data_IF_053320189101
#
_entry.id   IF_053320189101
#
_cell.length_a   1.000
_cell.length_b   1.000
_cell.length_c   1.000
_cell.angle_alpha   90.00
_cell.angle_beta   90.00
_cell.angle_gamma   90.00
#
_symmetry.space_group_name_H-M   'P 1'
#
loop_
_entity.id
_entity.type
_entity.pdbx_description
1 polymer ?
#
# COMPACT_ATOMS: atom_id res chain seq x y z
N UNK A 1 -15.86 6.42 12.61
CA UNK A 1 -14.93 4.96 12.09
C UNK A 1 -14.43 5.26 10.50
N UNK A 2 -13.47 4.25 10.84
CA UNK A 2 -11.91 4.47 9.42
C UNK A 2 -12.52 3.24 8.09
N UNK A 3 -12.55 3.95 7.36
CA UNK A 3 -13.08 3.26 6.07
C UNK A 3 -11.85 2.85 5.49
N UNK A 4 -11.48 1.21 5.42
CA UNK A 4 -10.03 0.33 4.72
C UNK A 4 -10.76 -0.27 3.93
N UNK A 5 -10.17 -0.61 2.63
CA UNK A 5 -9.96 -1.48 1.99
C UNK A 5 -8.42 -2.41 2.69
N UNK A 6 -9.16 -3.62 3.49
CA UNK A 6 -8.23 -4.24 4.23
C UNK A 6 -7.44 -5.21 3.00
N UNK A 7 -5.98 -4.91 3.11
CA UNK A 7 -5.10 -5.57 2.41
C UNK A 7 -4.59 -5.63 1.10
N UNK A 8 -5.39 -4.74 0.17
CA UNK A 8 -5.23 -4.99 -1.32
C UNK A 8 -4.01 -5.40 -1.75
N UNK A 9 -3.82 -6.45 -2.84
CA UNK A 9 -2.48 -6.35 -3.37
C UNK A 9 -2.09 -5.89 -4.12
N UNK A 10 -0.86 -4.76 -3.74
CA UNK A 10 -0.63 -3.84 -4.62
C UNK A 10 -0.17 -4.19 -6.19
N UNK A 11 -0.11 -5.47 -6.61
CA UNK A 11 0.27 -5.74 -7.90
C UNK A 11 -1.14 -5.94 -8.35
N UNK A 12 -2.15 -5.89 -7.62
CA UNK A 12 -3.78 -6.46 -8.44
C UNK A 12 -3.95 -5.46 -9.10
N UNK A 13 -3.73 -3.82 -9.14
CA UNK A 13 -4.30 -2.48 -9.75
C UNK A 13 -2.99 -1.86 -9.90
N UNK A 14 -3.28 -1.05 -11.39
CA UNK A 14 -2.00 0.04 -11.47
C UNK A 14 -2.04 1.02 -9.97
N UNK A 15 -0.70 1.30 -10.18
CA UNK A 15 -0.63 2.26 -8.21
C UNK A 15 -0.82 3.88 -8.51
N UNK A 16 -0.90 4.22 -9.76
CA UNK A 16 -1.53 5.48 -10.19
C UNK A 16 -3.26 5.71 -9.42
N UNK A 17 -3.57 4.35 -10.14
CA UNK A 17 -5.66 4.38 -9.81
C UNK A 17 -5.85 4.00 -8.58
N UNK A 18 -5.24 2.98 -8.01
CA UNK A 18 -5.08 2.81 -6.21
C UNK A 18 -4.93 3.91 -5.83
N UNK A 19 -3.65 4.93 -5.56
CA UNK A 19 -3.76 5.93 -4.78
C UNK A 19 -5.21 7.27 -5.28
N UNK A 20 -5.73 7.18 -6.58
CA UNK A 20 -7.23 7.69 -6.54
C UNK A 20 -8.02 7.75 -6.41
N UNK A 21 -8.29 6.13 -5.67
CA UNK A 21 -9.10 5.47 -5.46
C UNK A 21 -9.18 5.51 -3.60
N UNK A 22 -8.00 5.89 -3.13
CA UNK A 22 -8.05 5.78 -1.53
C UNK A 22 -8.35 7.35 -1.87
N UNK A 23 -7.77 8.21 -2.79
CA UNK A 23 -8.19 9.72 -2.47
C UNK A 23 -9.41 10.20 -2.44
N UNK A 24 -10.00 9.46 -3.49
CA UNK A 24 -11.71 9.09 -3.77
C UNK A 24 -12.68 8.82 -1.91
N UNK A 25 -11.85 7.70 -1.82
CA UNK A 25 -12.77 7.29 -0.49
C UNK A 25 -12.54 8.16 0.52
N UNK A 26 -11.24 8.97 0.69
CA UNK A 26 -10.92 10.03 1.71
C UNK A 26 -11.58 11.11 1.51
N UNK A 27 -12.03 11.71 0.33
CA UNK A 27 -13.04 12.93 0.45
C UNK A 27 -14.18 12.57 0.60
N UNK A 28 -14.80 11.63 -0.15
CA UNK A 28 -16.25 11.36 0.29
C UNK A 28 -16.50 11.03 1.59
N UNK A 29 -15.69 10.51 2.48
CA UNK A 29 -15.60 9.82 4.22
C UNK A 29 -15.53 11.18 4.52
N UNK A 30 -14.94 12.14 4.13
CA UNK A 30 -14.73 13.59 5.03
C UNK A 30 -13.22 13.44 6.01
N UNK A 31 -12.28 12.36 5.31
CA UNK A 31 -11.22 12.33 5.99
C UNK A 31 -10.84 10.95 6.55
N UNK A 32 -11.54 9.72 6.36
CA UNK A 32 -12.02 8.81 7.08
C UNK A 32 -11.04 7.54 6.25
N UNK A 33 -10.57 7.86 5.03
CA UNK A 33 -10.03 6.48 3.95
C UNK A 33 -8.54 6.57 4.37
N UNK A 34 -8.34 5.12 4.49
CA UNK A 34 -7.01 4.66 4.50
C UNK A 34 -6.46 3.75 3.38
N UNK A 35 -5.26 3.57 3.10
CA UNK A 35 -4.73 2.72 2.27
C UNK A 35 -4.32 1.22 3.10
N UNK A 36 -5.12 0.12 2.53
CA UNK A 36 -4.63 -1.16 3.44
C UNK A 36 -3.65 -2.16 1.84
N UNK A 37 -2.99 -2.21 2.28
CA UNK A 37 -1.80 -2.89 1.26
C UNK A 37 -1.27 -3.69 1.70
N UNK A 38 -0.62 -5.23 1.11
CA UNK A 38 0.20 -5.92 0.84
C UNK A 38 0.87 -6.70 -0.09
N UNK A 39 1.63 -7.32 -0.24
CA UNK A 39 2.54 -8.15 -1.27
C UNK A 39 1.91 -9.47 -1.80
N UNK A 40 0.50 -9.51 -0.94
CA UNK A 40 -0.21 -10.08 -1.71
C UNK A 40 0.23 -11.93 -0.95
N UNK A 41 -0.35 -12.85 -1.16
CA UNK A 41 0.08 -14.33 -0.42
C UNK A 41 -0.78 -15.29 -1.18
N UNK A 42 -2.26 -15.36 -1.79
CA UNK A 42 -2.93 -16.17 -2.06
C UNK A 42 -2.63 -16.26 -3.83
N UNK A 43 -2.03 -17.32 -3.87
CA UNK A 43 -2.43 -17.54 -5.66
C UNK A 43 -3.27 -17.74 -5.98
N UNK A 44 -4.14 -18.62 -5.68
CA UNK A 44 -5.05 -19.60 -6.30
C UNK A 44 -6.34 -18.48 -6.55
N UNK A 45 -6.42 -16.87 -5.26
CA UNK A 45 -7.13 -16.70 -5.60
C UNK A 45 -6.69 -15.46 -6.68
N UNK A 46 -5.08 -14.83 -6.97
CA UNK A 46 -5.02 -14.26 -7.51
C UNK A 46 -5.29 -15.02 -9.03
N UNK A 47 -5.16 -15.80 -9.03
CA UNK A 47 -5.16 -16.95 -10.49
C UNK A 47 -6.98 -16.90 -10.83
N UNK A 48 -7.97 -17.12 -10.04
CA UNK A 48 -9.37 -17.16 -10.15
C UNK A 48 -9.81 -15.50 -10.39
N UNK A 49 -9.17 -14.31 -9.98
CA UNK A 49 -9.40 -13.31 -10.29
C UNK A 49 -8.68 -12.54 -11.89
N UNK A 50 -8.17 -13.43 -12.53
CA UNK A 50 -7.30 -12.79 -13.16
C UNK A 50 -5.61 -12.13 -13.31
N UNK A 51 -5.52 -12.33 -11.86
CA UNK A 51 -4.44 -11.35 -11.83
C UNK A 51 -3.46 -11.59 -11.85
N UNK A 52 -2.31 -10.97 -12.14
CA UNK A 52 -0.87 -11.76 -11.89
C UNK A 52 -0.41 -11.57 -10.99
N UNK A 53 0.12 -13.13 -10.70
CA UNK A 53 1.12 -13.21 -9.10
C UNK A 53 2.65 -13.57 -9.41
N UNK A 54 3.03 -12.68 -9.65
CA UNK A 54 4.87 -12.71 -9.93
C UNK A 54 5.38 -13.14 -8.92
N UNK A 55 6.96 -13.69 -9.30
CA UNK A 55 7.80 -14.31 -7.89
C UNK A 55 7.44 -13.38 -6.53
N UNK A 56 7.98 -13.64 -5.44
CA UNK A 56 7.50 -12.92 -4.07
C UNK A 56 8.69 -11.92 -4.25
N UNK A 57 9.84 -11.93 -4.74
CA UNK A 57 10.92 -10.68 -4.65
C UNK A 57 9.72 -9.54 -5.25
N UNK A 58 9.67 -9.70 -6.62
CA UNK A 58 9.20 -9.00 -7.82
C UNK A 58 7.31 -8.27 -6.91
N UNK A 59 7.03 -8.72 -6.04
CA UNK A 59 5.78 -8.34 -5.65
C UNK A 59 6.12 -7.65 -4.40
N UNK A 60 7.59 -7.55 -3.74
CA UNK A 60 7.56 -6.68 -3.04
C UNK A 60 8.05 -5.62 -3.38
N UNK A 61 8.67 -6.18 -4.46
CA UNK A 61 9.53 -4.53 -5.00
C UNK A 61 8.29 -3.77 -5.70
N UNK A 62 7.17 -4.14 -6.41
CA UNK A 62 5.86 -3.62 -7.08
C UNK A 62 5.03 -2.69 -5.58
N UNK A 63 5.13 -3.43 -4.15
CA UNK A 63 5.00 -2.89 -3.17
C UNK A 63 5.16 -1.61 -2.80
N UNK A 64 6.82 -1.95 -2.66
CA UNK A 64 7.47 -0.73 -2.46
C UNK A 64 7.21 0.89 -3.28
N UNK A 65 7.19 0.12 -4.71
CA UNK A 65 7.22 1.57 -5.74
C UNK A 65 5.62 1.99 -5.55
N UNK A 66 4.47 0.95 -5.29
CA UNK A 66 3.34 1.42 -5.44
C UNK A 66 3.23 2.55 -4.23
N UNK A 67 3.90 2.33 -2.70
CA UNK A 67 3.63 3.20 -2.00
C UNK A 67 4.32 3.96 -2.20
N UNK A 68 5.54 4.47 -2.98
CA UNK A 68 6.32 5.33 -3.45
C UNK A 68 5.69 6.10 -4.01
N UNK A 69 4.62 5.30 -5.35
CA UNK A 69 3.64 6.24 -6.46
C UNK A 69 2.54 7.27 -5.45
N UNK A 70 2.12 6.23 -4.27
CA UNK A 70 0.73 6.96 -3.46
C UNK A 70 1.41 8.24 -2.62
N UNK A 71 2.59 7.93 -2.03
CA UNK A 71 3.07 9.14 -1.46
C UNK A 71 3.49 9.99 -2.10
N UNK A 72 3.67 10.23 -3.36
CA UNK A 72 4.10 10.94 -4.26
C UNK A 72 2.69 12.02 -5.08
N UNK A 73 1.87 10.99 -5.23
CA UNK A 73 0.82 11.59 -5.77
C UNK A 73 -0.39 12.23 -4.27
N UNK A 74 0.08 12.15 -3.63
CA UNK A 74 -0.90 12.68 -2.27
C UNK A 74 0.49 13.48 -1.73
N UNK A 75 1.52 13.80 -2.18
CA UNK A 75 2.39 15.06 -2.20
C UNK A 75 2.18 16.41 -3.31
N UNK A 76 2.81 17.52 -3.25
CA UNK A 76 2.50 18.70 -4.70
C UNK A 76 3.83 18.34 -5.35
N UNK A 77 4.80 16.52 -5.53
CA UNK A 77 4.96 16.32 -6.42
C UNK A 77 4.38 16.02 -8.10
N UNK A 78 4.31 16.43 -8.55
CA UNK A 78 3.40 15.82 -10.12
C UNK A 78 4.77 15.45 -11.00
N UNK A 79 5.38 15.40 -10.85
CA UNK A 79 6.94 15.08 -11.71
C UNK A 79 6.32 13.82 -12.33
N UNK A 80 7.07 13.02 -13.10
CA UNK A 80 7.15 11.37 -13.42
C UNK A 80 7.74 10.53 -12.37
N UNK A 81 7.46 9.40 -12.44
CA UNK A 81 8.02 8.44 -11.56
C UNK A 81 8.32 7.39 -12.62
N UNK A 82 9.75 7.04 -12.14
CA UNK A 82 10.48 6.19 -13.12
C UNK A 82 10.79 5.21 -12.44
N UNK A 83 9.82 4.01 -11.82
CA UNK A 83 10.45 3.17 -11.24
C UNK A 83 11.05 1.79 -11.81
N UNK A 84 11.56 0.45 -11.86
CA UNK A 84 11.42 -0.77 -11.94
C UNK A 84 10.27 -1.80 -12.91
N UNK A 85 9.45 -1.45 -12.40
CA UNK A 85 7.66 -1.46 -12.28
C UNK A 85 6.66 -1.05 -12.77
N UNK A 86 6.88 0.12 -12.71
CA UNK A 86 5.79 1.83 -12.76
C UNK A 86 6.68 2.55 -13.23
N UNK A 87 5.70 2.60 -14.71
CA UNK A 87 6.33 4.24 -14.97
C UNK A 87 5.14 4.95 -15.65
N UNK A 88 5.09 6.48 -14.48
CA UNK A 88 3.79 7.43 -14.53
C UNK A 88 4.39 8.51 -15.67
N UNK A 89 4.04 8.98 -16.60
CA UNK A 89 4.23 10.52 -16.88
C UNK A 89 4.25 11.51 -16.39
N UNK A 90 3.17 11.28 -15.62
CA UNK A 90 2.53 12.41 -14.24
C UNK A 90 2.17 11.89 -13.33
N UNK A 91 2.37 12.50 -12.14
CA UNK A 91 1.77 11.73 -10.97
C UNK A 91 0.72 12.52 -10.18
N UNK A 92 -0.33 13.30 -11.32
CA UNK A 92 -1.11 14.54 -10.91
C UNK A 92 -2.22 13.82 -10.22
N UNK A 93 -2.62 14.25 -8.95
CA UNK A 93 -3.59 13.38 -8.00
C UNK A 93 -4.09 14.76 -7.49
N UNK A 94 -5.32 15.08 -8.40
CA UNK A 94 -6.82 16.16 -7.51
C UNK A 94 -8.09 15.80 -7.93
N UNK A 95 -8.86 15.95 -7.22
CA UNK A 95 -8.57 16.83 -5.50
C UNK A 95 -7.42 15.77 -5.05
N UNK A 96 -6.80 16.48 -3.54
CA UNK A 96 -5.96 15.76 -3.08
C UNK A 96 -7.04 15.16 -1.85
N UNK A 97 -6.42 14.52 -0.61
CA UNK A 97 -6.79 14.17 0.13
C UNK A 97 -7.43 14.92 1.06
N UNK A 98 -8.19 14.83 2.33
CA UNK A 98 -8.65 15.77 3.08
C UNK A 98 -7.67 15.12 4.28
N UNK A 99 -7.08 13.92 4.58
CA UNK A 99 -6.38 13.38 5.43
C UNK A 99 -5.18 13.84 5.32
N UNK A 100 -4.16 14.69 6.32
CA UNK A 100 -2.93 15.25 6.70
C UNK A 100 -2.03 14.52 7.23
N UNK A 101 -0.73 14.55 6.55
CA UNK A 101 -0.12 15.07 5.87
C UNK A 101 -0.38 14.15 4.12
N UNK A 102 -1.26 12.83 4.86
CA UNK A 102 -1.87 11.79 3.44
C UNK A 102 -2.61 10.82 4.04
N UNK A 103 -3.35 9.97 3.44
CA UNK A 103 -4.70 9.17 4.33
C UNK A 103 -3.19 8.27 4.89
N UNK A 104 -3.50 7.55 5.93
CA UNK A 104 -2.56 6.78 6.49
C UNK A 104 -2.99 5.17 5.54
N UNK A 105 -1.76 4.96 6.32
CA UNK A 105 -1.16 3.36 5.23
C UNK A 105 -1.22 2.39 6.66
N UNK A 106 -1.96 1.53 5.67
CA UNK A 106 -1.85 -0.07 6.71
C UNK A 106 -1.10 -0.44 5.82
N UNK A 107 -0.01 -1.53 6.31
CA UNK A 107 0.64 -2.62 5.43
C UNK A 107 0.57 -4.25 6.36
N UNK A 108 0.12 -4.97 5.26
CA UNK A 108 -0.10 -6.60 5.77
C UNK A 108 0.97 -7.39 6.09
N UNK A 109 0.93 -8.28 6.50
CA UNK A 109 1.89 -9.33 6.80
C UNK A 109 2.89 -9.32 7.47
N UNK A 110 3.45 -10.28 7.85
CA UNK A 110 4.52 -10.48 8.89
C UNK A 110 5.96 -10.94 9.09
N UNK A 111 6.19 -10.76 7.64
CA UNK A 111 7.96 -11.39 7.25
C UNK A 111 8.54 -9.75 7.81
N UNK A 112 9.42 -10.42 8.57
CA UNK A 112 10.45 -9.48 9.07
C UNK A 112 11.51 -8.90 8.33
N UNK A 113 12.10 -9.13 7.17
CA UNK A 113 13.09 -8.73 6.70
C UNK A 113 12.32 -8.24 5.56
N UNK A 114 11.33 -8.20 5.32
CA UNK A 114 10.39 -6.88 3.81
C UNK A 114 9.23 -6.68 4.64
N UNK A 115 8.37 -7.07 4.53
CA UNK A 115 7.05 -6.25 5.34
C UNK A 115 7.20 -5.91 6.21
N UNK A 116 7.82 -5.80 7.55
CA UNK A 116 7.92 -5.40 9.20
C UNK A 116 9.14 -3.98 8.45
N UNK A 117 10.02 -4.16 7.90
CA UNK A 117 10.74 -3.14 6.96
C UNK A 117 10.08 -1.94 6.23
N UNK A 118 9.19 -2.30 5.19
CA UNK A 118 8.10 -1.54 5.03
C UNK A 118 7.24 -0.73 5.95
N UNK A 119 6.99 -1.86 6.33
CA UNK A 119 6.08 -1.41 8.19
C UNK A 119 6.62 0.17 8.61
N UNK A 120 7.97 -0.12 8.86
CA UNK A 120 8.82 0.73 9.64
C UNK A 120 8.89 2.24 9.11
N UNK A 121 8.88 1.77 7.58
CA UNK A 121 9.47 3.05 6.38
C UNK A 121 8.20 3.87 5.84
N UNK A 122 7.09 3.43 6.14
CA UNK A 122 6.13 3.68 4.99
C UNK A 122 4.70 3.60 6.09
N UNK A 123 4.17 3.34 6.90
CA UNK A 123 3.22 2.80 7.51
C UNK A 123 3.02 3.02 9.07
N UNK A 124 1.60 3.39 9.14
CA UNK A 124 0.95 4.17 10.53
C UNK A 124 0.36 2.72 11.31
N UNK A 125 0.38 1.78 10.27
CA UNK A 125 -0.64 0.57 11.14
C UNK A 125 -0.15 -0.27 10.33
N UNK A 126 -0.04 -1.78 11.04
CA UNK A 126 0.84 -3.16 10.81
C UNK A 126 -0.94 -4.26 11.00
N UNK A 127 -0.91 -5.18 9.79
CA UNK A 127 -2.08 -6.04 10.27
C UNK A 127 -0.96 -7.36 10.00
N UNK A 128 -0.94 -8.10 11.53
CA UNK A 128 -0.44 -9.03 12.08
C UNK A 128 -1.39 -10.23 12.22
N UNK A 129 -0.81 -11.50 12.40
CA UNK A 129 -1.70 -12.67 12.74
C UNK A 129 -1.30 -12.48 13.91
N UNK A 130 -2.37 -12.87 14.53
CA UNK A 130 -2.10 -13.21 15.98
C UNK A 130 -1.20 -14.92 16.10
N UNK A 131 -0.69 -14.83 16.68
CA UNK A 131 0.37 -16.13 17.27
C UNK A 131 1.39 -15.99 18.09
N UNK A 132 2.09 -17.15 17.93
CA UNK A 132 2.94 -16.79 19.13
C UNK A 132 4.32 -15.98 19.39
N UNK A 133 4.60 -15.86 17.89
CA UNK A 133 5.63 -15.30 17.50
C UNK A 133 5.01 -13.42 17.65
N UNK A 134 4.00 -13.51 17.57
CA UNK A 134 3.66 -11.70 17.38
C UNK A 134 4.52 -10.84 18.46
N UNK A 135 4.81 -11.35 19.66
CA UNK A 135 5.35 -10.18 20.48
C UNK A 135 6.66 -10.00 20.59
N UNK A 136 7.62 -11.42 19.53
CA UNK A 136 8.78 -11.08 18.74
C UNK A 136 8.87 -10.08 17.68
N UNK A 137 7.28 -9.99 16.47
CA UNK A 137 7.49 -9.14 15.28
C UNK A 137 7.23 -7.86 15.96
N UNK A 138 6.25 -7.43 17.54
CA UNK A 138 6.26 -6.15 17.72
C UNK A 138 7.35 -5.64 17.90
N UNK A 139 8.50 -6.48 18.93
CA UNK A 139 9.87 -6.27 19.53
C UNK A 139 10.60 -5.90 17.81
N UNK A 140 10.30 -6.26 16.93
CA UNK A 140 11.24 -6.34 15.82
C UNK A 140 10.85 -4.61 15.35
N UNK A 141 9.65 -4.55 15.71
CA UNK A 141 9.01 -3.16 14.81
C UNK A 141 9.42 -1.79 15.73
N UNK A 142 9.62 -1.69 17.24
CA UNK A 142 10.53 -1.04 18.09
C UNK A 142 11.22 -0.66 17.61
#
# INVERSE_FOLDING_TARGET
MILLALATAAAARPAGTLAKLVTTLDVLSGGRGWLGVGAAWNEEQARGLGLPFPPTSERFERLEEALQICLQMWSDDESAFNGKHYQLGRTLNSPQSLARPHPPILIGGGGEQKTLRLVARYAQACNLFFGADLRHKLDVLR
#
